data_IF_079106418344
#
_entry.id   IF_079106418344
#
_cell.length_a   1.000
_cell.length_b   1.000
_cell.length_c   1.000
_cell.angle_alpha   90.00
_cell.angle_beta   90.00
_cell.angle_gamma   90.00
#
_symmetry.space_group_name_H-M   'P 1'
#
loop_
_entity.id
_entity.type
_entity.pdbx_description
1 polymer ?
#
# COMPACT_ATOMS: atom_id res chain seq x y z
N UNK A 1 15.77 4.94 23.93
CA UNK A 1 15.54 6.36 22.55
C UNK A 1 15.55 6.25 21.80
N UNK A 2 13.80 5.63 20.71
CA UNK A 2 14.00 4.85 19.01
C UNK A 2 13.99 6.47 18.68
N UNK A 3 15.62 6.35 17.90
CA UNK A 3 16.03 6.83 16.80
C UNK A 3 15.46 6.09 15.65
N UNK A 4 13.75 7.18 15.48
CA UNK A 4 13.54 7.05 14.05
C UNK A 4 14.18 7.51 12.86
N UNK A 5 14.54 6.86 11.58
CA UNK A 5 15.65 7.20 10.69
C UNK A 5 15.10 8.64 10.46
N UNK A 6 15.77 9.21 9.89
CA UNK A 6 15.23 10.59 9.20
C UNK A 6 15.79 10.18 7.73
N UNK A 7 14.91 10.02 7.31
CA UNK A 7 15.03 9.83 5.69
C UNK A 7 14.01 9.84 4.81
N UNK A 8 13.16 10.96 5.22
CA UNK A 8 11.98 11.74 4.45
C UNK A 8 12.68 13.43 4.24
N UNK A 9 12.78 13.55 3.13
CA UNK A 9 13.73 14.64 2.88
C UNK A 9 13.17 15.55 3.51
N UNK A 10 13.06 16.23 4.82
CA UNK A 10 12.59 17.74 5.24
C UNK A 10 13.37 18.02 6.19
N UNK A 11 14.09 19.03 6.50
CA UNK A 11 14.81 19.23 7.81
C UNK A 11 13.99 19.27 8.84
N UNK A 12 14.32 19.03 10.16
CA UNK A 12 13.47 19.74 11.23
C UNK A 12 13.48 21.05 11.35
N UNK A 13 12.68 21.84 10.72
CA UNK A 13 12.67 23.17 11.15
C UNK A 13 12.28 23.30 12.87
N UNK A 14 13.45 24.15 12.81
CA UNK A 14 13.28 24.41 14.40
C UNK A 14 11.94 25.03 14.69
N UNK A 15 11.16 23.96 15.42
CA UNK A 15 10.07 24.46 15.03
C UNK A 15 9.22 23.12 16.55
N UNK A 16 8.48 23.01 16.84
CA UNK A 16 6.97 22.43 17.49
C UNK A 16 7.24 20.81 17.43
N UNK A 17 7.92 19.97 17.97
CA UNK A 17 7.95 18.73 18.27
C UNK A 17 6.20 18.00 17.20
N UNK A 18 5.49 18.77 18.02
CA UNK A 18 4.12 18.17 17.69
C UNK A 18 3.35 19.10 16.39
N UNK A 19 4.45 19.64 16.15
CA UNK A 19 3.70 20.69 14.73
C UNK A 19 5.14 19.47 13.59
N UNK A 20 5.88 19.06 14.26
CA UNK A 20 6.31 18.36 12.98
C UNK A 20 5.63 16.83 12.62
N UNK A 21 5.79 16.38 13.94
CA UNK A 21 4.55 14.99 14.23
C UNK A 21 2.68 15.14 13.41
N UNK A 22 2.63 15.72 13.36
CA UNK A 22 1.27 16.47 12.38
C UNK A 22 1.40 16.29 11.35
N UNK A 23 2.57 17.21 10.86
CA UNK A 23 2.43 16.90 9.30
C UNK A 23 3.17 16.04 8.80
N UNK A 24 3.89 15.17 9.29
CA UNK A 24 4.05 13.67 9.26
C UNK A 24 3.29 13.15 8.43
N UNK A 25 2.03 12.85 9.81
CA UNK A 25 0.79 12.28 10.02
C UNK A 25 0.40 12.87 8.73
N UNK A 26 0.07 13.67 8.42
CA UNK A 26 -0.63 14.42 7.03
C UNK A 26 0.33 13.69 5.86
N UNK A 27 1.10 13.95 5.51
CA UNK A 27 2.15 13.23 4.22
C UNK A 27 1.85 12.09 4.37
N UNK A 28 1.83 11.28 5.58
CA UNK A 28 1.22 9.49 5.20
C UNK A 28 -0.03 9.55 4.98
N UNK A 29 -0.90 10.30 5.84
CA UNK A 29 -2.11 10.06 4.96
C UNK A 29 -2.76 10.24 3.78
N UNK A 30 -1.79 11.41 2.67
CA UNK A 30 -2.08 11.88 1.75
C UNK A 30 -1.48 10.89 0.81
N UNK A 31 -0.20 10.31 1.00
CA UNK A 31 -0.08 8.97 0.43
C UNK A 31 -0.80 7.75 0.58
N UNK A 32 -1.09 7.44 1.72
CA UNK A 32 -1.88 6.15 1.23
C UNK A 32 -3.64 6.52 0.98
N UNK A 33 -4.05 7.55 0.64
CA UNK A 33 -4.94 8.28 0.19
C UNK A 33 -5.10 8.13 -1.30
N UNK A 34 -3.90 8.39 -1.94
CA UNK A 34 -3.32 7.96 -3.46
C UNK A 34 -3.40 7.05 -4.02
N UNK A 35 -2.83 5.65 -2.92
CA UNK A 35 -2.20 4.18 -3.44
C UNK A 35 -3.74 3.69 -3.21
N UNK A 36 -4.77 3.93 -2.25
CA UNK A 36 -6.10 3.57 -2.74
C UNK A 36 -6.93 3.70 -3.45
N UNK A 37 -6.83 5.31 -4.27
CA UNK A 37 -7.43 5.82 -5.09
C UNK A 37 -6.85 4.86 -6.47
N UNK A 38 -5.50 4.56 -6.53
CA UNK A 38 -5.11 3.64 -7.75
C UNK A 38 -5.72 2.55 -7.92
N UNK A 39 -5.41 1.75 -6.70
CA UNK A 39 -6.39 0.63 -6.76
C UNK A 39 -8.06 0.47 -6.88
N UNK A 40 -8.97 1.38 -6.41
CA UNK A 40 -10.28 1.51 -6.48
C UNK A 40 -10.20 1.61 -8.59
N UNK A 41 -9.53 2.67 -8.72
CA UNK A 41 -9.26 2.56 -10.38
C UNK A 41 -9.49 1.80 -11.09
N UNK A 42 -8.08 0.69 -10.52
CA UNK A 42 -7.60 -0.69 -11.11
C UNK A 42 -8.96 -1.70 -11.20
N UNK A 43 -9.44 -1.60 -10.25
CA UNK A 43 -11.16 -2.29 -9.80
C UNK A 43 -11.95 -1.99 -10.87
N UNK A 44 -11.92 -0.50 -11.36
CA UNK A 44 -12.95 -0.19 -12.21
C UNK A 44 -12.86 -0.47 -13.72
N UNK A 45 -11.52 -0.39 -13.98
CA UNK A 45 -10.45 -0.88 -15.26
C UNK A 45 -11.03 -2.00 -15.20
N UNK A 46 -10.55 -3.08 -14.83
CA UNK A 46 -10.85 -4.46 -14.64
C UNK A 46 -12.55 -4.76 -14.98
N UNK A 47 -12.89 -4.49 -14.11
CA UNK A 47 -14.45 -4.72 -14.28
C UNK A 47 -15.14 -4.66 -15.48
N UNK A 48 -14.37 -3.61 -16.29
CA UNK A 48 -15.37 -2.99 -17.55
C UNK A 48 -14.64 -3.72 -18.31
N UNK A 49 -13.34 -4.36 -18.21
CA UNK A 49 -12.93 -4.88 -19.50
C UNK A 49 -13.11 -6.84 -19.21
N UNK A 50 -13.91 -6.92 -18.73
CA UNK A 50 -14.28 -8.54 -18.42
C UNK A 50 -15.74 -9.07 -19.06
N UNK A 51 -16.10 -9.89 -19.94
CA UNK A 51 -17.05 -10.91 -19.77
C UNK A 51 -16.83 -11.85 -18.85
N UNK A 52 -17.63 -12.08 -17.95
CA UNK A 52 -17.49 -13.18 -16.35
C UNK A 52 -17.39 -14.43 -17.11
N UNK A 53 -16.31 -14.71 -17.54
CA UNK A 53 -16.38 -16.34 -17.86
C UNK A 53 -15.79 -17.48 -16.26
N UNK A 54 -15.04 -17.18 -15.92
CA UNK A 54 -14.35 -17.73 -14.44
C UNK A 54 -14.16 -16.96 -13.39
N UNK A 55 -14.99 -18.17 -12.37
CA UNK A 55 -14.54 -17.22 -10.72
C UNK A 55 -13.46 -17.11 -10.41
N UNK A 56 -13.52 -15.40 -10.62
CA UNK A 56 -12.40 -15.08 -9.90
C UNK A 56 -12.51 -13.92 -8.76
N UNK A 57 -11.76 -13.94 -7.61
CA UNK A 57 -11.68 -12.88 -7.19
C UNK A 57 -11.88 -11.08 -7.77
N UNK A 58 -11.83 -10.16 -7.26
CA UNK A 58 -11.80 -8.98 -7.67
C UNK A 58 -10.66 -8.27 -6.86
N UNK A 59 -9.50 -7.36 -7.68
CA UNK A 59 -9.52 -6.53 -7.38
C UNK A 59 -9.81 -5.64 -5.26
N UNK A 60 -9.04 -5.81 -4.77
CA UNK A 60 -9.12 -5.22 -3.51
C UNK A 60 -8.19 -3.84 -3.01
N UNK A 61 -8.41 -3.58 -1.88
CA UNK A 61 -7.60 -2.57 -0.98
C UNK A 61 -7.81 -2.64 0.49
N UNK A 62 -6.58 -3.41 0.57
CA UNK A 62 -7.11 -4.13 2.37
C UNK A 62 -6.33 -3.05 3.37
N UNK A 63 -6.54 -1.76 3.14
CA UNK A 63 -5.42 -0.84 3.54
C UNK A 63 -4.15 -0.80 3.44
N UNK A 64 -3.56 -1.48 3.07
CA UNK A 64 -2.01 -1.15 2.56
C UNK A 64 -1.65 -1.14 1.02
N UNK A 65 -2.18 -2.54 0.74
CA UNK A 65 -2.03 -3.09 -0.81
C UNK A 65 -2.85 -3.05 -1.40
N UNK A 66 -3.07 -3.02 -2.54
CA UNK A 66 -3.62 -3.31 -3.75
C UNK A 66 -3.60 -5.24 -4.37
N UNK A 67 -4.45 -5.67 -3.37
CA UNK A 67 -4.55 -7.29 -4.41
C UNK A 67 -4.83 -7.22 -5.57
N UNK A 68 -4.51 -7.79 -6.78
CA UNK A 68 -4.81 -8.29 -7.76
C UNK A 68 -5.90 -8.98 -8.10
N UNK A 69 -6.60 -8.84 -9.11
CA UNK A 69 -7.51 -10.03 -9.80
C UNK A 69 -7.13 -11.08 -9.70
N UNK A 70 -7.72 -12.59 -9.39
CA UNK A 70 -7.05 -13.71 -9.09
C UNK A 70 -8.46 -14.22 -9.20
N UNK A 71 -7.53 -15.42 -9.56
CA UNK A 71 -8.77 -16.66 -9.80
C UNK A 71 -8.97 -17.57 -8.75
N UNK A 72 -10.20 -17.92 -8.52
CA UNK A 72 -10.40 -18.47 -6.86
C UNK A 72 -9.68 -19.85 -7.10
N UNK A 73 -8.74 -20.65 -5.71
CA UNK A 73 -8.01 -21.08 -5.64
C UNK A 73 -6.98 -21.17 -6.26
N UNK A 74 -5.80 -20.24 -6.50
CA UNK A 74 -4.48 -19.26 -6.41
C UNK A 74 -4.21 -18.69 -5.62
N UNK A 75 -3.32 -18.37 -5.97
CA UNK A 75 -2.63 -17.15 -4.82
C UNK A 75 -2.01 -16.23 -5.85
N UNK A 76 -2.34 -15.11 -4.94
CA UNK A 76 -2.06 -14.07 -5.28
C UNK A 76 -0.39 -13.28 -4.77
N UNK A 77 0.24 -13.13 -5.53
CA UNK A 77 1.78 -12.44 -4.74
C UNK A 77 2.34 -10.87 -5.03
N UNK A 78 2.43 -10.34 -4.30
CA UNK A 78 2.72 -8.98 -4.55
C UNK A 78 4.35 -8.89 -3.73
N UNK A 79 5.59 -7.86 -4.56
CA UNK A 79 6.54 -7.74 -3.60
C UNK A 79 6.34 -6.85 -2.47
N UNK A 80 7.40 -7.37 -1.23
CA UNK A 80 7.55 -6.81 -0.06
C UNK A 80 7.94 -5.08 -0.33
N UNK A 81 7.48 -4.43 0.09
CA UNK A 81 7.12 -2.92 0.66
C UNK A 81 9.72 -2.79 0.87
N UNK A 82 10.16 -1.91 -0.08
CA UNK A 82 11.67 -1.27 0.68
C UNK A 82 11.92 -0.87 2.44
N UNK A 83 10.76 0.33 2.24
CA UNK A 83 10.36 0.39 3.87
C UNK A 83 8.72 0.85 3.51
N UNK A 84 7.91 0.46 5.03
CA UNK A 84 7.12 1.29 5.07
C UNK A 84 6.69 1.69 6.47
N UNK A 85 7.00 2.82 6.43
CA UNK A 85 6.07 3.84 7.54
C UNK A 85 7.91 4.03 8.49
N UNK A 86 8.64 3.58 7.84
CA UNK A 86 10.34 3.91 8.35
C UNK A 86 10.69 2.46 8.82
N UNK A 87 9.83 1.47 9.18
CA UNK A 87 10.06 0.35 8.54
C UNK A 87 10.58 -0.64 7.48
N UNK A 88 11.90 -1.04 7.65
CA UNK A 88 12.68 -1.78 6.41
C UNK A 88 12.13 -2.90 6.20
N UNK A 89 11.93 -3.61 4.73
CA UNK A 89 11.32 -5.13 4.53
C UNK A 89 12.11 -5.97 4.27
N UNK A 90 12.05 -7.03 4.18
CA UNK A 90 12.90 -7.98 3.07
C UNK A 90 12.23 -8.23 2.01
N UNK A 91 13.26 -7.22 0.55
CA UNK A 91 12.41 -6.70 -0.56
C UNK A 91 12.75 -7.85 -1.37
N UNK A 92 13.54 -9.20 -1.09
CA UNK A 92 13.66 -10.54 -1.59
C UNK A 92 12.11 -11.21 -1.81
N UNK A 93 11.21 -10.89 -0.92
CA UNK A 93 10.07 -11.96 -0.38
C UNK A 93 9.26 -11.09 -1.38
N UNK A 94 7.66 -11.83 -1.04
CA UNK A 94 6.27 -11.47 -1.25
C UNK A 94 5.43 -11.89 -0.47
N UNK A 95 4.73 -10.79 -0.26
CA UNK A 95 3.43 -11.01 0.87
C UNK A 95 2.73 -11.96 -0.38
N UNK A 96 1.45 -12.72 0.49
CA UNK A 96 1.21 -13.65 -0.28
C UNK A 96 -0.70 -13.77 0.48
N UNK A 97 -1.41 -13.98 -0.72
CA UNK A 97 -2.78 -14.36 -0.42
C UNK A 97 -3.41 -15.48 -0.80
N UNK A 98 -4.14 -16.13 -0.48
CA UNK A 98 -4.51 -17.29 -1.15
C UNK A 98 -6.49 -17.07 -0.78
N UNK A 99 -6.83 -17.14 -2.12
CA UNK A 99 -8.06 -16.52 -1.99
C UNK A 99 -9.09 -17.91 -2.65
N UNK A 100 -10.35 -17.93 -1.75
CA UNK A 100 -10.95 -19.44 -1.91
C UNK A 100 -11.96 -18.79 -2.40
#
# INVERSE_FOLDING_TARGET
MALFPTNGTKPLVGGNYVLNVLNYINELNESLSAEQLKCIEREYQERENQKQEQQECEVSWDTILCWPRTVSGTLATIPCFDELNGIPYDNTREYALYLQ
#
